data_IF_402448996397
#
_entry.id   IF_402448996397
#
_cell.length_a   1.000
_cell.length_b   1.000
_cell.length_c   1.000
_cell.angle_alpha   90.00
_cell.angle_beta   90.00
_cell.angle_gamma   90.00
#
_symmetry.space_group_name_H-M   'P 1'
#
loop_
_entity.id
_entity.type
_entity.pdbx_description
1 polymer ?
#
# COMPACT_ATOMS: atom_id res chain seq x y z
N UNK A 1 -2.91 24.31 -1.06
CA UNK A 1 -2.71 22.98 -1.45
C UNK A 1 -3.86 22.23 -1.76
N UNK A 2 -4.22 21.72 -3.00
CA UNK A 2 -5.27 20.93 -3.78
C UNK A 2 -4.93 19.05 -3.08
N UNK A 3 -6.33 18.85 -2.77
CA UNK A 3 -6.88 17.44 -2.28
C UNK A 3 -7.71 16.72 -3.25
N UNK A 4 -6.72 15.86 -3.85
CA UNK A 4 -7.62 14.67 -4.41
C UNK A 4 -7.76 13.53 -4.13
N UNK A 5 -9.33 13.10 -4.29
CA UNK A 5 -9.35 11.84 -3.65
C UNK A 5 -9.22 10.50 -4.46
N UNK A 6 -8.33 9.78 -4.33
CA UNK A 6 -8.24 8.33 -4.72
C UNK A 6 -8.75 7.36 -4.20
N UNK A 7 -10.02 6.81 -5.00
CA UNK A 7 -9.98 5.52 -4.27
C UNK A 7 -9.46 4.12 -4.26
N UNK A 8 -8.45 4.46 -5.05
CA UNK A 8 -7.43 3.29 -5.18
C UNK A 8 -6.58 2.99 -4.05
N UNK A 9 -6.96 4.13 -3.18
CA UNK A 9 -6.02 4.34 -1.84
C UNK A 9 -6.95 4.23 -0.98
N UNK A 10 -7.84 3.52 -0.67
CA UNK A 10 -8.68 2.83 0.22
C UNK A 10 -7.70 1.62 0.67
N UNK A 11 -7.98 1.86 2.18
CA UNK A 11 -6.96 0.43 2.62
C UNK A 11 -8.13 -1.14 1.69
N UNK A 12 -7.10 -2.19 1.98
CA UNK A 12 -7.49 -3.55 1.58
C UNK A 12 -9.33 -3.75 2.37
N UNK A 13 -9.80 -4.33 1.74
CA UNK A 13 -11.68 -4.84 2.29
C UNK A 13 -10.92 -5.90 2.55
N UNK A 14 -10.95 -6.30 3.91
CA UNK A 14 -10.57 -7.78 3.87
C UNK A 14 -11.44 -8.87 3.75
N UNK A 15 -12.74 -8.74 4.54
CA UNK A 15 -14.16 -9.05 3.82
C UNK A 15 -15.33 -8.40 3.95
N UNK A 16 -16.38 -9.06 3.68
CA UNK A 16 -17.76 -8.29 3.79
C UNK A 16 -18.46 -7.66 5.61
N UNK A 17 -18.27 -8.54 6.13
CA UNK A 17 -18.45 -8.91 7.24
C UNK A 17 -16.91 -9.06 8.24
N UNK A 18 -17.16 -8.59 9.51
CA UNK A 18 -15.94 -8.86 10.29
C UNK A 18 -15.57 -10.16 10.22
N UNK A 19 -14.15 -10.61 10.18
CA UNK A 19 -13.75 -11.75 10.63
C UNK A 19 -13.47 -12.16 12.31
N UNK A 20 -14.24 -13.60 12.23
CA UNK A 20 -13.80 -13.89 13.81
C UNK A 20 -12.33 -13.65 14.58
N UNK A 21 -11.50 -14.08 13.52
CA UNK A 21 -10.20 -14.28 13.81
C UNK A 21 -9.21 -13.47 12.78
N UNK A 22 -8.85 -12.08 13.38
CA UNK A 22 -8.18 -11.05 12.42
C UNK A 22 -6.96 -11.82 12.00
N UNK A 23 -6.54 -12.20 13.92
CA UNK A 23 -4.95 -12.98 12.75
C UNK A 23 -4.34 -13.62 12.03
N UNK A 24 -5.39 -14.94 12.23
CA UNK A 24 -4.88 -15.68 11.59
C UNK A 24 -5.66 -15.63 9.98
N UNK A 25 -6.67 -14.21 9.99
CA UNK A 25 -7.15 -14.03 8.57
C UNK A 25 -5.85 -13.05 7.73
N UNK A 26 -5.50 -12.51 8.48
CA UNK A 26 -4.77 -11.21 7.81
C UNK A 26 -3.11 -12.35 7.49
N UNK A 27 -2.83 -12.86 8.62
CA UNK A 27 -1.62 -13.84 7.73
C UNK A 27 -2.35 -14.60 6.05
N UNK A 28 -3.96 -15.40 6.45
CA UNK A 28 -4.05 -16.21 5.07
C UNK A 28 -3.95 -15.66 4.09
N UNK A 29 -4.45 -14.32 3.87
CA UNK A 29 -4.53 -13.17 2.67
C UNK A 29 -2.99 -12.46 2.72
N UNK A 30 -2.07 -12.81 3.21
CA UNK A 30 -0.40 -12.61 2.80
C UNK A 30 0.26 -13.68 2.75
N UNK A 31 0.03 -15.20 3.39
CA UNK A 31 0.72 -16.44 2.56
C UNK A 31 0.06 -16.70 1.37
N UNK A 32 -1.55 -16.33 0.53
CA UNK A 32 -1.60 -16.58 -0.52
C UNK A 32 -2.55 -15.32 -1.14
N UNK A 33 -1.97 -14.59 -1.76
CA UNK A 33 -2.35 -13.64 -2.67
C UNK A 33 -3.29 -13.34 -3.46
N UNK A 34 -3.68 -14.63 -3.88
CA UNK A 34 -5.28 -14.55 -4.77
C UNK A 34 -6.19 -15.08 -4.22
N UNK A 35 -6.25 -15.63 -2.44
CA UNK A 35 -6.95 -15.85 -1.89
C UNK A 35 -7.95 -14.64 -1.23
N UNK A 36 -9.22 -14.64 -1.39
CA UNK A 36 -10.25 -13.80 -0.96
C UNK A 36 -11.14 -14.81 0.32
N UNK A 37 -11.43 -13.65 1.12
CA UNK A 37 -12.95 -13.91 2.23
C UNK A 37 -13.91 -13.28 1.07
N UNK A 38 -15.09 -13.94 1.47
CA UNK A 38 -17.05 -13.59 0.84
C UNK A 38 -16.81 -11.79 0.92
N UNK A 39 -16.70 -11.22 0.23
CA UNK A 39 -16.92 -9.65 -0.34
C UNK A 39 -15.71 -9.32 -0.09
N UNK A 40 -14.38 -9.56 0.04
CA UNK A 40 -12.98 -9.06 0.15
C UNK A 40 -12.40 -9.18 -0.95
N UNK A 41 -11.37 -8.58 -0.97
CA UNK A 41 -10.29 -8.27 -1.77
C UNK A 41 -9.11 -9.00 -1.71
N UNK A 42 -8.57 -9.66 -2.36
CA UNK A 42 -6.75 -10.49 -2.76
C UNK A 42 -6.12 -9.57 -2.14
N UNK A 43 -5.28 -10.09 -1.68
CA UNK A 43 -3.52 -9.03 -1.87
C UNK A 43 -3.27 -8.51 -3.51
N UNK A 44 -3.79 -9.49 -4.61
CA UNK A 44 -3.60 -9.19 -5.93
C UNK A 44 -4.42 -7.87 -6.15
N UNK A 45 -5.33 -7.92 -6.39
CA UNK A 45 -6.47 -7.33 -6.13
C UNK A 45 -6.42 -5.60 -5.58
N UNK A 46 -5.96 -5.71 -4.33
CA UNK A 46 -5.53 -4.41 -3.65
C UNK A 46 -4.04 -3.68 -4.26
N UNK A 47 -3.36 -4.69 -4.22
CA UNK A 47 -1.95 -4.16 -4.78
C UNK A 47 -2.27 -3.58 -6.69
N UNK A 48 -2.68 -4.13 -7.21
CA UNK A 48 -2.69 -3.76 -8.37
C UNK A 48 -3.79 -2.23 -8.63
N UNK A 49 -4.67 -2.52 -8.09
CA UNK A 49 -5.61 -0.90 -8.33
C UNK A 49 -4.21 0.05 -7.61
N UNK A 50 -3.91 0.52 -6.68
CA UNK A 50 -2.75 0.70 -5.50
C UNK A 50 -2.02 1.31 -6.71
N UNK A 51 -1.36 0.48 -7.29
CA UNK A 51 0.12 0.25 -8.10
C UNK A 51 -0.35 1.11 -9.68
N UNK A 52 -1.43 0.77 -10.27
CA UNK A 52 -1.85 1.29 -11.06
C UNK A 52 -2.13 2.96 -11.15
N UNK A 53 -2.96 3.44 -9.87
CA UNK A 53 -2.94 4.37 -9.56
C UNK A 53 -1.38 5.40 -9.06
N UNK A 54 -0.86 4.94 -8.55
CA UNK A 54 0.50 4.79 -8.29
C UNK A 54 1.66 5.49 -9.81
N UNK A 55 1.51 4.72 -10.79
CA UNK A 55 1.86 4.22 -11.89
C UNK A 55 1.10 5.64 -12.66
N UNK A 56 -0.18 5.69 -12.81
CA UNK A 56 -0.27 6.87 -13.17
C UNK A 56 -0.28 8.32 -12.37
N UNK A 57 -0.20 8.31 -11.73
CA UNK A 57 0.30 9.46 -10.84
C UNK A 57 1.90 9.83 -10.92
N UNK A 58 2.64 8.94 -11.32
CA UNK A 58 4.56 9.13 -11.64
C UNK A 58 4.06 9.91 -12.82
N UNK A 59 3.04 9.01 -13.92
CA UNK A 59 3.53 10.07 -15.24
C UNK A 59 3.00 11.34 -15.22
N UNK A 60 1.54 11.29 -14.65
CA UNK A 60 0.71 12.75 -14.91
C UNK A 60 1.73 13.56 -14.36
N UNK A 61 1.87 13.79 -12.98
CA UNK A 61 3.14 14.83 -11.78
C UNK A 61 4.65 14.49 -12.19
N UNK A 62 4.99 13.87 -13.31
CA UNK A 62 6.73 13.66 -13.36
C UNK A 62 7.20 15.19 -12.75
N UNK A 63 8.59 14.92 -12.60
CA UNK A 63 9.01 15.77 -11.71
C UNK A 63 8.72 16.65 -10.42
N UNK A 64 7.40 16.09 -9.96
CA UNK A 64 6.60 17.05 -8.97
C UNK A 64 7.00 16.00 -7.48
N UNK A 65 7.58 16.62 -6.35
CA UNK A 65 6.77 15.83 -5.64
C UNK A 65 5.20 15.42 -4.89
N UNK A 66 4.64 14.36 -4.56
CA UNK A 66 3.47 14.16 -4.65
C UNK A 66 3.24 13.51 -3.04
N UNK A 67 2.10 14.12 -1.96
CA UNK A 67 1.98 13.44 -0.60
C UNK A 67 0.43 12.67 -1.11
N UNK A 68 0.75 11.30 -0.32
CA UNK A 68 -0.39 10.02 -0.51
C UNK A 68 -0.66 9.98 0.93
N UNK A 69 -1.64 10.46 1.28
CA UNK A 69 -2.63 9.28 2.37
C UNK A 69 -3.76 8.36 2.52
N UNK A 70 -3.01 7.23 3.11
CA UNK A 70 -3.50 6.26 3.16
C UNK A 70 -3.69 5.31 4.19
N UNK A 71 -3.71 3.69 3.96
CA UNK A 71 -3.44 2.96 5.24
C UNK A 71 -2.47 2.37 4.89
N UNK A 72 -1.96 1.24 6.21
CA UNK A 72 -0.82 0.54 6.34
C UNK A 72 -1.06 -1.02 5.15
N UNK A 73 -2.27 -1.68 5.51
CA UNK A 73 -1.98 -2.64 4.50
C UNK A 73 -2.17 -2.37 3.03
N UNK A 74 -2.74 -1.45 2.69
CA UNK A 74 -2.70 -1.22 1.19
C UNK A 74 -1.35 -0.37 0.72
N UNK A 75 -1.00 0.49 1.87
CA UNK A 75 0.65 1.04 1.32
C UNK A 75 1.85 -0.30 1.39
N UNK A 76 1.66 -0.87 2.02
CA UNK A 76 2.82 -1.82 2.08
C UNK A 76 2.65 -2.79 0.69
N UNK A 77 1.00 -3.62 0.55
CA UNK A 77 1.10 -3.91 -0.96
C UNK A 77 1.28 -2.97 -1.93
N UNK A 78 1.39 -1.84 -2.17
CA UNK A 78 2.15 -0.98 -2.94
C UNK A 78 3.26 -1.19 -2.98
N UNK A 79 3.96 -0.86 -1.52
CA UNK A 79 5.38 -0.76 -1.86
C UNK A 79 6.21 -2.26 -2.00
N UNK A 80 5.36 -3.21 -1.55
CA UNK A 80 5.67 -4.58 -2.14
C UNK A 80 6.12 -5.09 -3.34
N UNK A 81 4.98 -4.57 -4.40
CA UNK A 81 5.15 -4.44 -5.94
C UNK A 81 6.20 -4.08 -6.36
N UNK A 82 7.29 -3.00 -5.59
CA UNK A 82 8.21 -1.96 -6.48
C UNK A 82 9.43 -3.19 -5.57
N UNK A 83 9.18 -3.70 -4.46
CA UNK A 83 10.40 -4.15 -3.79
C UNK A 83 10.03 -5.30 -2.41
N UNK A 84 9.99 -6.51 -2.82
CA UNK A 84 9.58 -7.74 -2.07
C UNK A 84 9.93 -7.68 -0.62
N UNK A 85 10.87 -7.03 -0.12
CA UNK A 85 11.10 -6.68 1.54
C UNK A 85 9.99 -6.47 2.18
N UNK A 86 9.23 -5.48 1.19
CA UNK A 86 8.02 -4.78 1.53
C UNK A 86 7.11 -5.91 2.08
N UNK A 87 6.72 -6.90 2.80
CA UNK A 87 5.96 -7.50 3.50
C UNK A 87 5.29 -7.62 4.43
N UNK A 88 4.28 -8.96 4.94
CA UNK A 88 3.76 -9.10 6.44
C UNK A 88 4.73 -8.59 7.56
N UNK A 89 5.68 -8.91 7.58
CA UNK A 89 6.68 -8.83 8.81
C UNK A 89 7.30 -7.27 8.47
N UNK A 90 7.09 -6.36 7.84
CA UNK A 90 7.59 -5.04 7.30
C UNK A 90 6.23 -4.33 8.06
N UNK A 91 4.92 -4.89 7.53
CA UNK A 91 3.82 -4.28 7.75
C UNK A 91 3.25 -3.92 9.34
N UNK A 92 3.25 -5.81 9.95
CA UNK A 92 3.35 -5.63 11.34
C UNK A 92 4.18 -4.64 12.10
N UNK A 93 4.86 -4.10 11.78
CA UNK A 93 6.13 -3.66 12.36
C UNK A 93 5.76 -1.81 11.84
N UNK A 94 4.99 -1.15 11.40
CA UNK A 94 4.26 -0.38 10.77
C UNK A 94 3.54 0.49 12.35
N UNK A 95 4.56 1.79 12.11
CA UNK A 95 3.95 2.80 13.55
C UNK A 95 2.78 3.64 12.59
N UNK A 96 1.73 4.49 13.66
CA UNK A 96 0.91 4.94 13.22
C UNK A 96 1.01 6.75 13.80
N UNK A 97 1.15 7.63 13.23
CA UNK A 97 1.46 7.66 11.77
C UNK A 97 2.58 7.19 11.53
N UNK A 98 2.77 6.63 9.82
CA UNK A 98 4.53 5.96 9.81
C UNK A 98 4.84 6.67 7.94
N UNK A 99 5.65 7.53 7.52
CA UNK A 99 5.64 8.26 6.38
C UNK A 99 6.84 7.60 6.02
N UNK A 100 7.02 7.35 4.48
CA UNK A 100 8.09 6.51 3.68
C UNK A 100 8.26 7.47 2.44
N UNK A 101 8.79 8.00 2.41
CA UNK A 101 9.58 8.65 0.88
C UNK A 101 9.96 7.56 -0.39
N UNK A 102 9.67 7.51 -1.21
CA UNK A 102 9.76 6.27 -2.82
C UNK A 102 10.42 7.94 -3.54
N UNK A 103 11.12 7.72 -4.01
CA UNK A 103 11.79 8.35 -5.15
C UNK A 103 11.76 7.14 -6.09
N UNK A 104 11.17 7.53 -7.54
CA UNK A 104 11.40 7.12 -8.65
C UNK A 104 12.38 7.62 -9.95
N UNK A 105 12.92 6.91 -10.69
CA UNK A 105 13.49 7.65 -12.07
C UNK A 105 12.79 7.06 -13.27
N UNK A 106 11.30 8.12 -13.50
CA UNK A 106 10.08 7.47 -14.11
C UNK A 106 9.25 6.59 -13.33
N UNK A 107 8.79 5.37 -13.42
CA UNK A 107 8.56 4.63 -12.67
C UNK A 107 9.03 3.12 -11.85
N UNK A 108 10.51 3.48 -12.01
CA UNK A 108 11.12 2.73 -11.46
C UNK A 108 11.68 3.30 -10.66
N UNK A 109 11.24 2.74 -9.07
CA UNK A 109 11.79 2.62 -7.67
C UNK A 109 13.39 2.64 -7.63
N UNK A 110 13.90 4.06 -7.00
CA UNK A 110 15.41 4.06 -6.53
C UNK A 110 15.79 3.89 -5.57
N UNK A 111 15.19 4.93 -4.08
CA UNK A 111 15.03 4.81 -3.07
C UNK A 111 13.67 4.65 -2.48
N UNK A 112 14.06 4.00 -0.98
CA UNK A 112 12.82 4.21 0.03
C UNK A 112 13.97 4.93 1.27
N UNK A 113 13.10 5.83 1.49
CA UNK A 113 13.51 6.35 3.13
C UNK A 113 12.51 6.59 3.58
N UNK A 114 12.16 6.26 4.93
CA UNK A 114 11.45 6.33 6.43
C UNK A 114 11.95 7.45 6.85
N UNK A 115 10.78 8.72 7.25
CA UNK A 115 10.66 9.92 7.45
C UNK A 115 10.51 9.99 9.00
N UNK A 116 11.38 10.22 9.78
CA UNK A 116 11.08 10.25 11.33
C UNK A 116 10.74 11.99 11.39
N UNK A 117 10.44 12.15 12.77
CA UNK A 117 9.66 13.70 12.82
C UNK A 117 10.99 14.73 13.00
N UNK A 118 12.27 14.35 13.58
CA UNK A 118 13.46 15.15 13.55
C UNK A 118 14.00 15.87 12.33
N UNK A 119 13.58 15.06 11.01
CA UNK A 119 13.72 15.76 9.94
C UNK A 119 13.71 16.86 8.96
#
# INVERSE_FOLDING_TARGET
MDIQIEEAFRERKLSEKPVEDFENSIIRVWQDFHFTFEGGESGLEAQSRGVKSILRILREYSGKNIVVGTHGNIMVLIMNYFDNNYDYDFWTRLEMPDIYKLSFEGEQLVRVQRISRED
#
